data_IF_135664737301
#
_entry.id   IF_135664737301
#
_cell.length_a   1.000
_cell.length_b   1.000
_cell.length_c   1.000
_cell.angle_alpha   90.00
_cell.angle_beta   90.00
_cell.angle_gamma   90.00
#
_symmetry.space_group_name_H-M   'P 1'
#
loop_
_entity.id
_entity.type
_entity.pdbx_description
1 polymer ?
#
# COMPACT_ATOMS: atom_id res chain seq x y z
N UNK A 1 31.86 -9.76 -10.63
CA UNK A 1 30.42 -9.18 -10.35
C UNK A 1 29.49 -9.28 -12.22
N UNK A 2 28.75 -10.69 -12.37
CA UNK A 2 28.31 -10.87 -13.59
C UNK A 2 27.07 -9.49 -13.73
N UNK A 3 27.93 -8.29 -14.68
CA UNK A 3 26.81 -7.28 -15.58
C UNK A 3 25.36 -8.08 -15.82
N UNK A 4 24.43 -7.71 -15.26
CA UNK A 4 23.11 -8.13 -15.92
C UNK A 4 22.82 -7.13 -16.84
N UNK A 5 22.49 -7.40 -18.37
CA UNK A 5 21.74 -6.11 -19.33
C UNK A 5 20.03 -6.08 -18.64
N UNK A 6 20.02 -5.20 -18.07
CA UNK A 6 18.60 -4.78 -17.57
C UNK A 6 17.31 -4.88 -18.62
N UNK A 7 17.71 -4.65 -20.06
CA UNK A 7 17.00 -4.93 -21.04
C UNK A 7 16.36 -6.18 -21.23
N UNK A 8 17.46 -6.79 -21.51
CA UNK A 8 17.36 -8.71 -21.55
C UNK A 8 16.87 -8.67 -20.89
N UNK A 9 17.06 -8.57 -19.13
CA UNK A 9 16.36 -9.57 -18.14
C UNK A 9 14.61 -9.26 -18.19
N UNK A 10 14.66 -7.88 -18.22
CA UNK A 10 13.09 -7.15 -18.54
C UNK A 10 12.31 -7.40 -19.84
N UNK A 11 13.03 -7.82 -21.01
CA UNK A 11 12.11 -8.31 -21.93
C UNK A 11 12.09 -10.15 -21.73
N UNK A 12 13.04 -10.85 -20.80
CA UNK A 12 12.77 -11.99 -20.78
C UNK A 12 12.07 -12.26 -19.73
N UNK A 13 11.52 -11.42 -19.07
CA UNK A 13 10.31 -11.23 -17.98
C UNK A 13 8.88 -10.86 -18.42
N UNK A 14 9.04 -10.20 -18.94
CA UNK A 14 7.28 -9.46 -19.78
C UNK A 14 6.51 -10.14 -19.85
N UNK A 15 6.34 -11.05 -19.93
CA UNK A 15 5.07 -12.07 -20.12
C UNK A 15 5.05 -12.48 -18.59
N UNK A 16 5.99 -12.33 -17.75
CA UNK A 16 5.55 -12.83 -16.27
C UNK A 16 4.71 -10.82 -15.81
N UNK A 17 5.54 -10.02 -16.28
CA UNK A 17 4.76 -9.17 -15.93
C UNK A 17 3.12 -8.43 -16.49
N UNK A 18 3.33 -9.14 -17.88
CA UNK A 18 1.83 -8.95 -18.04
C UNK A 18 0.68 -10.03 -17.30
N UNK A 19 1.22 -11.01 -17.35
CA UNK A 19 0.25 -11.95 -16.07
C UNK A 19 0.16 -11.14 -14.81
N UNK A 20 0.66 -10.29 -13.99
CA UNK A 20 0.94 -9.62 -13.08
C UNK A 20 -0.47 -8.67 -13.31
N UNK A 21 -0.09 -8.00 -14.08
CA UNK A 21 -1.18 -6.90 -14.38
C UNK A 21 -2.32 -7.34 -14.72
N UNK A 22 -2.31 -7.96 -15.29
CA UNK A 22 -3.71 -8.61 -15.97
C UNK A 22 -4.69 -8.95 -15.14
N UNK A 23 -4.30 -9.67 -13.98
CA UNK A 23 -4.99 -10.58 -12.63
C UNK A 23 -5.54 -8.80 -12.23
N UNK A 24 -4.48 -8.08 -11.84
CA UNK A 24 -4.95 -7.34 -10.65
C UNK A 24 -5.33 -6.26 -11.34
N UNK A 25 -5.67 -6.25 -12.77
CA UNK A 25 -6.67 -5.15 -13.03
C UNK A 25 -8.07 -5.72 -13.10
N UNK A 26 -7.91 -7.34 -13.87
CA UNK A 26 -8.99 -7.82 -13.93
C UNK A 26 -10.19 -7.47 -12.77
N UNK A 27 -9.04 -7.76 -11.29
CA UNK A 27 -9.63 -8.34 -9.64
C UNK A 27 -10.17 -6.75 -9.44
N UNK A 28 -9.65 -5.44 -9.63
CA UNK A 28 -9.48 -4.27 -9.31
C UNK A 28 -10.77 -3.11 -10.67
N UNK A 29 -11.13 -3.65 -11.65
CA UNK A 29 -11.41 -2.73 -12.56
C UNK A 29 -13.09 -2.22 -11.72
N UNK A 30 -13.60 -2.97 -11.14
CA UNK A 30 -14.92 -2.24 -11.06
C UNK A 30 -14.95 -1.89 -9.25
N UNK A 31 -14.03 -1.68 -8.79
CA UNK A 31 -14.19 -1.52 -7.06
C UNK A 31 -13.96 -0.12 -6.59
N UNK A 32 -13.39 0.55 -7.90
CA UNK A 32 -13.25 2.14 -7.40
C UNK A 32 -12.58 2.34 -5.92
N UNK A 33 -11.71 1.55 -5.76
CA UNK A 33 -11.37 1.54 -3.99
C UNK A 33 -10.43 3.21 -3.81
N UNK A 34 -10.17 3.74 -4.98
CA UNK A 34 -9.99 5.06 -4.63
C UNK A 34 -10.39 6.04 -4.19
N UNK A 35 -11.62 5.85 -4.46
CA UNK A 35 -12.79 6.87 -4.13
C UNK A 35 -13.41 6.80 -2.34
N UNK A 36 -13.07 5.38 -1.97
CA UNK A 36 -13.46 5.42 -0.53
C UNK A 36 -12.41 6.01 0.29
N UNK A 37 -11.32 6.23 -0.35
CA UNK A 37 -10.21 7.10 0.57
C UNK A 37 -10.10 8.71 0.28
N UNK A 38 -11.05 9.01 -1.21
CA UNK A 38 -11.16 10.09 -1.45
C UNK A 38 -12.51 10.70 -0.36
N UNK A 39 -13.53 10.45 -0.30
CA UNK A 39 -14.55 10.43 0.32
C UNK A 39 -14.43 10.83 1.87
N UNK A 40 -13.60 9.76 2.24
CA UNK A 40 -12.89 9.47 3.94
C UNK A 40 -12.13 11.16 4.13
N UNK A 41 -11.06 11.35 3.24
CA UNK A 41 -10.42 12.36 3.44
C UNK A 41 -10.97 13.67 2.98
N UNK A 42 -11.90 13.90 2.51
CA UNK A 42 -12.54 14.68 1.79
C UNK A 42 -12.41 15.57 0.82
N UNK A 43 -11.27 15.03 -0.20
CA UNK A 43 -10.15 15.52 -1.29
C UNK A 43 -11.06 15.43 -2.42
N UNK A 44 -11.46 16.82 -3.09
CA UNK A 44 -12.32 16.29 -4.57
C UNK A 44 -11.48 16.86 -5.50
N UNK A 45 -9.91 16.82 -5.35
CA UNK A 45 -9.23 17.27 -6.16
C UNK A 45 -8.87 15.87 -7.08
N UNK A 46 -9.01 16.30 -8.69
CA UNK A 46 -8.32 15.27 -9.58
C UNK A 46 -7.06 14.41 -9.16
N UNK A 47 -6.72 13.71 -8.65
CA UNK A 47 -5.48 12.75 -9.12
C UNK A 47 -5.86 11.67 -9.56
N UNK A 48 -4.64 11.23 -10.23
CA UNK A 48 -4.81 9.92 -11.11
C UNK A 48 -4.06 8.60 -10.09
N UNK A 49 -5.17 7.61 -9.69
CA UNK A 49 -4.90 6.46 -8.88
C UNK A 49 -4.05 5.37 -9.46
N UNK A 50 -2.78 4.89 -9.04
CA UNK A 50 -1.99 4.24 -10.49
C UNK A 50 -1.63 3.22 -8.82
N UNK A 51 -2.14 1.80 -9.25
CA UNK A 51 -1.36 0.65 -8.44
C UNK A 51 -0.05 0.25 -9.14
N UNK A 52 0.94 0.45 -9.02
CA UNK A 52 2.17 0.11 -9.52
C UNK A 52 2.88 -1.46 -8.76
N UNK A 53 2.82 -2.16 -9.48
CA UNK A 53 3.25 -3.36 -8.86
C UNK A 53 4.57 -3.68 -9.01
N UNK A 54 5.23 -3.96 -7.58
CA UNK A 54 6.92 -4.34 -7.17
C UNK A 54 7.37 -5.48 -7.20
N UNK A 55 7.47 -6.40 -8.30
CA UNK A 55 8.05 -7.92 -8.05
C UNK A 55 9.40 -7.54 -7.39
N UNK A 56 9.37 -8.84 -6.68
CA UNK A 56 11.01 -8.84 -6.16
C UNK A 56 11.43 -7.61 -4.91
N UNK A 57 10.38 -6.69 -4.59
CA UNK A 57 10.51 -5.78 -3.80
C UNK A 57 10.51 -6.23 -2.46
N UNK A 58 11.20 -6.29 -1.25
CA UNK A 58 11.33 -6.35 0.04
C UNK A 58 11.40 -6.14 0.89
N UNK A 59 11.32 -4.51 0.85
CA UNK A 59 10.60 -2.99 1.56
C UNK A 59 9.50 -3.75 2.09
N UNK A 60 8.42 -3.88 1.82
CA UNK A 60 7.18 -3.77 2.14
C UNK A 60 6.53 -2.83 0.77
N UNK A 61 5.29 -2.32 1.30
CA UNK A 61 4.52 -1.25 0.42
C UNK A 61 4.93 -0.16 0.83
N UNK A 62 4.10 0.62 0.18
CA UNK A 62 4.35 1.88 0.62
C UNK A 62 3.17 2.56 -0.57
N UNK A 63 2.03 3.77 0.11
CA UNK A 63 2.24 4.89 -0.77
C UNK A 63 2.51 6.43 -0.98
N UNK A 64 2.84 6.74 -2.27
CA UNK A 64 3.47 8.02 -2.53
C UNK A 64 2.49 8.63 -3.62
N UNK A 65 3.13 10.68 -3.29
CA UNK A 65 2.43 11.55 -4.46
C UNK A 65 3.23 11.97 -5.20
N UNK A 66 3.52 11.61 -6.50
CA UNK A 66 4.05 12.36 -7.41
C UNK A 66 3.53 13.01 -8.33
N UNK A 67 3.77 14.65 -8.13
CA UNK A 67 2.86 15.23 -9.36
C UNK A 67 1.16 15.20 -8.90
N UNK A 68 0.81 14.84 -9.97
CA UNK A 68 -0.67 14.54 -10.03
C UNK A 68 -1.09 12.79 -9.79
N UNK A 69 -0.25 12.45 -9.55
CA UNK A 69 -0.50 10.31 -9.30
C UNK A 69 -0.42 10.45 -7.80
N UNK A 70 -1.04 9.78 -7.65
CA UNK A 70 -1.22 8.87 -6.20
C UNK A 70 -0.72 6.87 -6.89
N UNK A 71 0.40 7.23 -5.76
CA UNK A 71 1.26 5.66 -6.18
C UNK A 71 0.32 4.53 -4.89
N UNK A 72 -0.46 3.61 -5.34
CA UNK A 72 -0.46 2.24 -4.31
C UNK A 72 0.85 1.90 -5.19
N UNK A 73 2.04 1.45 -4.44
CA UNK A 73 3.49 0.54 -4.63
C UNK A 73 3.26 -0.88 -4.03
N UNK A 74 2.92 -1.74 -4.49
CA UNK A 74 2.70 -3.35 -4.17
C UNK A 74 3.80 -4.28 -4.30
N UNK A 75 4.13 -4.88 -2.98
CA UNK A 75 4.77 -6.06 -3.74
C UNK A 75 3.46 -7.18 -3.80
N UNK A 76 4.15 -7.61 -4.87
CA UNK A 76 3.61 -8.84 -5.36
C UNK A 76 4.03 -10.33 -4.90
N UNK A 77 3.17 -11.21 -5.17
CA UNK A 77 3.96 -12.43 -4.70
C UNK A 77 4.83 -12.92 -6.18
N UNK A 78 5.49 -13.65 -5.86
CA UNK A 78 6.29 -14.24 -7.54
C UNK A 78 6.36 -15.54 -7.72
N UNK A 79 5.61 -16.20 -6.89
CA UNK A 79 5.02 -17.50 -7.01
C UNK A 79 4.17 -17.78 -6.00
N UNK A 80 2.54 -18.41 -6.97
CA UNK A 80 1.41 -18.50 -6.50
C UNK A 80 1.55 -19.47 -5.15
N UNK A 81 0.96 -19.89 -3.99
CA UNK A 81 1.71 -20.45 -3.28
C UNK A 81 1.40 -21.93 -4.02
N UNK A 82 2.00 -22.75 -2.95
CA UNK A 82 1.77 -24.33 -3.86
C UNK A 82 0.29 -24.96 -3.58
N UNK A 83 -0.71 -23.89 -3.52
CA UNK A 83 -1.68 -24.19 -3.27
C UNK A 83 -2.84 -23.17 -4.07
N UNK A 84 -2.25 -22.36 -4.06
CA UNK A 84 -3.15 -20.64 -4.76
C UNK A 84 -2.57 -20.77 -6.02
N UNK A 85 -2.93 -20.47 -7.20
CA UNK A 85 -2.97 -20.12 -8.26
C UNK A 85 -2.95 -18.43 -8.78
N UNK A 86 -3.24 -17.99 -7.26
CA UNK A 86 -3.18 -16.44 -7.68
C UNK A 86 -2.26 -15.52 -7.11
N UNK A 87 -1.72 -13.70 -7.67
CA UNK A 87 -0.57 -13.34 -6.81
C UNK A 87 -1.23 -12.34 -6.17
N UNK A 88 -2.39 -12.14 -6.28
CA UNK A 88 -3.36 -11.61 -5.38
C UNK A 88 -3.72 -12.08 -3.98
N UNK A 89 -3.50 -13.44 -3.77
CA UNK A 89 -3.43 -14.47 -2.56
C UNK A 89 -4.97 -14.90 -2.72
N UNK A 90 -5.27 -15.63 -1.25
CA UNK A 90 -6.28 -16.69 -1.45
C UNK A 90 -7.35 -15.66 -0.46
N UNK A 91 -7.57 -14.42 -0.10
CA UNK A 91 -7.88 -13.77 -0.14
C UNK A 91 -8.23 -12.34 -0.15
N UNK A 92 -9.41 -12.01 -1.62
CA UNK A 92 -9.01 -10.70 -2.59
C UNK A 92 -9.39 -9.82 -1.70
N UNK A 93 -10.37 -9.81 -0.63
CA UNK A 93 -10.78 -8.73 0.47
C UNK A 93 -9.11 -8.09 0.75
N UNK A 94 -8.29 -9.02 1.56
CA UNK A 94 -6.82 -8.40 1.93
C UNK A 94 -6.40 -7.85 0.90
N UNK A 95 -6.60 -8.26 -0.31
CA UNK A 95 -5.82 -7.41 -1.09
C UNK A 95 -6.43 -5.89 -1.65
N UNK A 96 -7.62 -6.03 -1.74
CA UNK A 96 -7.93 -4.53 -1.32
C UNK A 96 -8.15 -3.56 -0.87
N UNK A 97 -7.90 -4.50 0.66
CA UNK A 97 -7.35 -3.35 2.18
C UNK A 97 -6.09 -2.79 1.67
N UNK A 98 -5.26 -3.46 0.88
CA UNK A 98 -4.12 -3.45 0.96
C UNK A 98 -3.85 -2.16 -0.04
N UNK A 99 -4.80 -1.81 -0.81
CA UNK A 99 -4.72 -1.07 -1.94
C UNK A 99 -5.08 0.35 -1.49
N UNK A 100 -6.79 0.41 -0.12
CA UNK A 100 -6.52 1.48 0.42
C UNK A 100 -5.77 1.96 1.36
N UNK A 101 -4.86 1.24 2.18
CA UNK A 101 -4.27 1.26 3.12
C UNK A 101 -3.10 2.09 2.41
N UNK A 102 -2.64 1.65 1.26
CA UNK A 102 -1.33 2.07 0.61
C UNK A 102 -2.05 3.31 -0.22
N UNK A 103 -3.20 3.38 -0.38
CA UNK A 103 -3.47 5.17 -1.03
C UNK A 103 -4.23 6.24 0.02
N UNK A 104 -3.92 5.43 0.82
CA UNK A 104 -4.69 6.60 2.01
C UNK A 104 -3.18 6.96 2.73
N UNK A 105 -1.81 6.53 2.86
CA UNK A 105 -0.82 7.35 3.35
C UNK A 105 -0.25 8.60 2.69
N UNK A 106 -0.58 8.75 1.63
CA UNK A 106 -0.23 10.48 1.12
C UNK A 106 -0.96 11.20 1.58
N UNK A 107 -2.49 10.98 1.98
CA UNK A 107 -3.33 11.77 2.21
C UNK A 107 -3.27 12.38 4.03
N UNK A 108 -2.78 11.23 4.37
CA UNK A 108 -3.07 10.82 5.87
C UNK A 108 -2.00 11.06 6.82
N UNK A 109 -0.63 10.91 5.94
CA UNK A 109 0.01 11.10 7.00
C UNK A 109 0.75 12.58 7.10
N UNK A 110 0.79 13.18 5.89
CA UNK A 110 0.62 14.81 6.72
C UNK A 110 -0.45 15.18 7.15
N UNK A 111 -2.04 15.06 7.31
CA UNK A 111 -2.61 15.39 8.10
C UNK A 111 -2.34 14.90 9.31
N UNK A 112 -1.79 14.06 9.76
CA UNK A 112 -1.59 13.33 11.28
C UNK A 112 -0.09 13.95 11.93
N UNK A 113 0.87 14.39 10.65
CA UNK A 113 2.11 15.13 10.99
C UNK A 113 1.64 16.52 11.67
N UNK A 114 0.61 17.13 10.87
CA UNK A 114 0.67 18.60 11.24
C UNK A 114 -0.27 18.69 12.37
N UNK A 115 -0.58 17.64 13.03
CA UNK A 115 -1.31 17.82 14.71
C UNK A 115 -0.56 16.65 15.61
N UNK A 116 0.60 16.43 15.20
CA UNK A 116 1.11 15.05 15.60
C UNK A 116 1.16 15.78 17.62
N UNK A 117 1.44 17.16 17.55
CA UNK A 117 1.89 17.92 18.86
C UNK A 117 0.52 17.68 19.77
N UNK A 118 -0.39 17.68 19.47
CA UNK A 118 -1.68 17.79 20.18
C UNK A 118 -2.11 16.77 20.60
N UNK A 119 -1.59 15.48 20.05
CA UNK A 119 -1.73 13.66 20.78
C UNK A 119 -0.87 13.95 21.58
N UNK A 120 -1.41 13.34 23.01
CA UNK A 120 -1.10 12.96 23.89
C UNK A 120 -0.08 11.62 24.00
N UNK A 121 1.04 11.80 24.20
CA UNK A 121 2.48 10.21 24.58
C UNK A 121 0.90 9.26 25.47
N UNK A 122 0.73 9.67 26.55
CA UNK A 122 -0.14 8.85 27.02
C UNK A 122 -1.25 8.29 26.36
N UNK A 123 -1.64 8.28 25.40
CA UNK A 123 -2.74 7.10 24.61
C UNK A 123 -1.98 6.23 24.33
N UNK A 124 -0.48 6.09 24.08
CA UNK A 124 -0.01 4.61 23.85
C UNK A 124 0.87 4.09 25.16
N UNK A 125 -0.02 4.26 26.05
CA UNK A 125 1.23 3.94 27.45
C UNK A 125 1.07 2.44 27.28
N UNK A 126 -0.51 2.05 27.51
CA UNK A 126 -0.82 0.53 26.94
C UNK A 126 -0.09 -0.44 26.02
N UNK A 127 0.37 0.18 25.05
CA UNK A 127 0.70 -0.47 23.58
C UNK A 127 2.00 0.06 23.54
N UNK A 128 3.14 0.76 24.19
CA UNK A 128 3.87 1.37 24.50
C UNK A 128 5.60 0.05 24.25
N UNK A 129 5.05 -1.01 25.15
CA UNK A 129 6.18 -2.20 24.97
C UNK A 129 5.92 -2.77 23.78
N UNK A 130 4.83 -3.51 23.29
CA UNK A 130 4.21 -3.71 21.92
C UNK A 130 5.21 -3.29 20.91
N UNK A 131 5.37 -1.78 21.01
CA UNK A 131 5.75 -0.85 20.00
C UNK A 131 6.76 -0.75 19.89
N UNK A 132 7.95 -1.28 20.78
CA UNK A 132 9.44 -1.39 20.65
C UNK A 132 9.93 -2.74 19.96
N UNK A 133 8.90 -3.64 19.53
CA UNK A 133 8.88 -4.77 18.86
C UNK A 133 9.02 -5.00 17.90
N UNK A 134 8.22 -3.40 16.84
CA UNK A 134 7.75 -3.51 15.74
C UNK A 134 8.82 -2.04 15.10
N UNK A 135 8.85 -1.96 14.12
CA UNK A 135 9.29 -0.83 13.39
C UNK A 135 8.45 0.66 13.25
N UNK A 136 7.50 0.68 14.14
CA UNK A 136 6.32 1.87 14.52
C UNK A 136 6.94 2.10 16.20
N UNK A 137 8.31 2.20 16.65
CA UNK A 137 8.69 2.85 17.62
C UNK A 137 8.75 4.25 17.60
N UNK A 138 8.15 5.13 16.44
CA UNK A 138 7.85 6.61 16.55
C UNK A 138 6.16 7.14 16.55
N UNK A 139 6.40 7.74 17.47
CA UNK A 139 4.46 8.31 17.64
C UNK A 139 3.85 8.54 16.39
N UNK A 140 4.80 8.96 15.44
CA UNK A 140 4.39 9.86 14.06
C UNK A 140 4.15 8.49 13.30
N UNK A 141 4.98 7.41 13.32
CA UNK A 141 4.62 6.36 12.40
C UNK A 141 3.33 5.59 13.37
N UNK A 142 3.08 5.63 14.37
CA UNK A 142 1.98 4.88 14.72
C UNK A 142 0.26 5.34 14.70
N UNK A 143 0.41 6.25 14.60
CA UNK A 143 -0.55 7.55 14.97
C UNK A 143 -1.31 7.25 13.33
N UNK A 144 -0.43 7.62 12.07
CA UNK A 144 -0.11 7.69 11.22
C UNK A 144 -0.79 6.22 10.43
N UNK A 145 -0.63 5.12 10.87
CA UNK A 145 -0.89 3.26 10.64
C UNK A 145 -2.10 3.39 11.10
N UNK A 146 -2.43 3.24 12.80
CA UNK A 146 -3.63 3.34 13.15
C UNK A 146 -5.11 3.79 12.29
N UNK A 147 -4.73 5.16 12.16
CA UNK A 147 -5.66 6.02 11.41
C UNK A 147 -6.39 5.23 10.24
N UNK A 148 -4.89 4.94 9.76
CA UNK A 148 -5.36 4.36 8.12
C UNK A 148 -5.58 2.64 8.15
N UNK A 149 -5.68 2.27 9.60
CA UNK A 149 -6.04 0.69 9.98
C UNK A 149 -7.41 0.75 10.10
N UNK A 150 -7.83 1.50 11.00
CA UNK A 150 -8.81 2.19 11.17
C UNK A 150 -9.74 2.80 9.86
N UNK A 151 -9.66 3.19 9.23
CA UNK A 151 -10.18 3.40 7.96
C UNK A 151 -10.49 2.21 7.30
N UNK A 152 -9.47 1.12 7.11
CA UNK A 152 -9.87 -0.08 5.99
C UNK A 152 -10.72 -1.02 6.53
N UNK A 153 -10.83 -0.88 8.03
CA UNK A 153 -12.21 -1.49 8.31
C UNK A 153 -13.71 -1.53 8.05
N UNK A 154 -13.54 -0.44 7.04
CA UNK A 154 -15.06 0.50 6.31
C UNK A 154 -14.64 -0.05 5.48
N UNK A 155 -14.30 -1.12 4.68
CA UNK A 155 -14.67 -1.60 3.34
C UNK A 155 -14.57 -3.16 3.30
#
# INVERSE_FOLDING_TARGET
MNLINFEDYYKNNEQLYHKFINEVEEHIKNKQLWQFVRNYVGINSNFNYLVNLLPYNTGGNYGAIVGNNVYCNLRIRLTPNLKESTFIGSNPATFDSMIVHEFSHPFINPLTDKYIEHISQKVFANIREKMKQLPYHLKETLINEHVIRALRLGI
#
